data_IF_336398852376
#
_entry.id   IF_336398852376
#
_cell.length_a   1.000
_cell.length_b   1.000
_cell.length_c   1.000
_cell.angle_alpha   90.00
_cell.angle_beta   90.00
_cell.angle_gamma   90.00
#
_symmetry.space_group_name_H-M   'P 1'
#
loop_
_entity.id
_entity.type
_entity.pdbx_description
1 polymer ?
#
# COMPACT_ATOMS: atom_id res chain seq x y z
N UNK A 1 5.94 -51.89 -42.60
CA UNK A 1 7.14 -51.81 -43.01
C UNK A 1 7.97 -52.13 -42.37
N UNK A 2 8.16 -52.32 -40.46
CA UNK A 2 8.93 -53.18 -39.72
C UNK A 2 8.71 -54.48 -39.69
N UNK A 3 7.81 -55.28 -40.39
CA UNK A 3 7.70 -56.70 -40.42
C UNK A 3 8.47 -57.02 -41.40
N UNK A 4 8.53 -56.73 -42.58
CA UNK A 4 9.36 -56.82 -43.75
C UNK A 4 11.13 -56.85 -43.47
N UNK A 5 11.16 -56.12 -42.20
CA UNK A 5 12.46 -55.80 -42.46
C UNK A 5 13.08 -56.84 -41.51
N UNK A 6 11.73 -57.43 -40.54
CA UNK A 6 12.62 -58.40 -39.57
C UNK A 6 12.60 -59.44 -39.98
N UNK A 7 11.92 -59.81 -41.39
CA UNK A 7 11.91 -61.23 -42.15
C UNK A 7 12.81 -61.21 -42.96
N UNK A 8 12.68 -60.08 -43.62
CA UNK A 8 14.45 -59.73 -44.19
C UNK A 8 15.64 -60.18 -43.72
N UNK A 9 15.56 -60.34 -42.18
CA UNK A 9 16.91 -60.68 -40.87
C UNK A 9 16.80 -62.27 -40.84
N UNK A 10 16.16 -63.16 -41.66
CA UNK A 10 15.71 -64.52 -41.36
C UNK A 10 15.12 -64.87 -40.15
N UNK A 11 14.12 -63.81 -39.44
CA UNK A 11 13.37 -64.06 -38.16
C UNK A 11 11.51 -63.98 -39.05
N UNK A 12 10.94 -65.16 -38.41
CA UNK A 12 9.27 -65.43 -38.28
C UNK A 12 9.10 -64.16 -37.73
N UNK A 13 7.82 -63.48 -37.88
CA UNK A 13 6.99 -62.73 -37.54
C UNK A 13 5.65 -63.14 -37.33
N UNK A 14 4.95 -62.97 -36.21
CA UNK A 14 3.58 -63.10 -35.94
C UNK A 14 2.94 -61.86 -35.88
N UNK A 15 1.45 -61.22 -36.46
CA UNK A 15 1.10 -60.16 -36.09
C UNK A 15 0.55 -60.39 -34.57
N UNK A 16 1.11 -59.46 -33.37
CA UNK A 16 0.49 -59.47 -31.92
C UNK A 16 -0.73 -59.25 -32.17
N UNK A 17 -1.94 -59.88 -31.84
CA UNK A 17 -3.26 -59.60 -31.62
C UNK A 17 -4.00 -59.84 -30.12
N UNK A 18 -3.32 -60.67 -29.60
CA UNK A 18 -4.23 -60.83 -28.06
C UNK A 18 -3.76 -59.80 -27.26
N UNK A 19 -3.06 -59.02 -26.91
CA UNK A 19 -3.21 -57.43 -25.97
C UNK A 19 -3.24 -56.48 -27.06
N UNK A 20 -3.20 -56.42 -28.49
CA UNK A 20 -3.79 -55.04 -29.43
C UNK A 20 -4.24 -54.15 -28.51
N UNK A 21 -5.62 -54.44 -28.18
CA UNK A 21 -6.67 -54.11 -27.44
C UNK A 21 -6.27 -52.80 -26.18
N UNK A 22 -5.29 -53.62 -25.80
CA UNK A 22 -5.01 -53.53 -23.96
C UNK A 22 -3.82 -52.32 -24.44
N UNK A 23 -3.25 -52.72 -25.20
CA UNK A 23 -1.79 -51.98 -25.50
C UNK A 23 -2.14 -50.34 -26.29
N UNK A 24 -2.80 -50.49 -27.06
CA UNK A 24 -3.80 -49.26 -27.70
C UNK A 24 -4.48 -48.64 -26.17
N UNK A 25 -5.47 -48.99 -25.46
CA UNK A 25 -6.21 -48.60 -24.37
C UNK A 25 -5.09 -47.93 -23.64
N UNK A 26 -3.86 -48.28 -23.06
CA UNK A 26 -2.88 -48.38 -22.78
C UNK A 26 -2.39 -46.75 -22.89
N UNK A 27 -2.23 -46.31 -24.13
CA UNK A 27 -1.74 -45.13 -24.39
C UNK A 27 -2.48 -43.95 -24.47
N UNK A 28 -4.04 -44.04 -24.08
CA UNK A 28 -4.98 -43.37 -23.74
C UNK A 28 -4.77 -42.50 -21.98
N UNK A 29 -4.87 -41.73 -22.23
CA UNK A 29 -4.09 -41.01 -20.62
C UNK A 29 -5.28 -40.90 -19.76
N UNK A 30 -5.30 -41.55 -18.73
CA UNK A 30 -6.17 -41.79 -17.45
C UNK A 30 -7.00 -43.56 -17.73
N UNK A 31 -6.40 -44.23 -19.11
CA UNK A 31 -6.91 -45.80 -18.91
C UNK A 31 -5.37 -46.63 -18.15
N UNK A 32 -5.75 -46.32 -17.10
CA UNK A 32 -4.12 -47.09 -16.25
C UNK A 32 -4.29 -49.11 -15.93
N UNK A 33 -5.69 -49.08 -16.34
CA UNK A 33 -6.42 -50.37 -16.16
C UNK A 33 -5.95 -51.45 -17.17
N UNK A 34 -5.29 -51.21 -18.66
CA UNK A 34 -5.08 -51.63 -19.77
C UNK A 34 -3.37 -51.84 -19.89
N UNK A 35 -2.76 -51.42 -18.96
CA UNK A 35 -1.86 -51.35 -19.03
C UNK A 35 -0.56 -52.77 -18.87
N UNK A 36 -0.23 -53.15 -19.41
CA UNK A 36 -0.24 -54.68 -19.16
C UNK A 36 1.73 -54.52 -18.20
N UNK A 37 2.01 -53.37 -18.52
CA UNK A 37 3.10 -53.28 -17.72
C UNK A 37 2.76 -52.23 -16.85
N UNK A 38 2.28 -52.43 -15.59
CA UNK A 38 2.98 -51.87 -14.22
C UNK A 38 3.93 -51.81 -14.03
N UNK A 39 5.34 -51.31 -14.10
CA UNK A 39 6.25 -51.10 -13.57
C UNK A 39 6.04 -50.59 -11.73
N UNK A 40 6.54 -51.17 -11.33
CA UNK A 40 6.12 -51.51 -9.64
C UNK A 40 7.09 -49.85 -9.25
N UNK A 41 6.34 -48.96 -9.83
CA UNK A 41 6.52 -47.17 -9.40
C UNK A 41 6.28 -47.29 -7.44
N UNK A 42 7.20 -46.78 -6.68
CA UNK A 42 6.55 -46.04 -5.37
C UNK A 42 5.89 -45.12 -5.20
N UNK A 43 4.76 -45.03 -4.57
CA UNK A 43 3.77 -43.39 -4.70
C UNK A 43 5.04 -42.45 -4.44
N UNK A 44 6.17 -42.23 -3.45
CA UNK A 44 7.36 -41.84 -3.60
C UNK A 44 7.99 -41.31 -5.75
N UNK A 45 8.60 -42.45 -5.79
CA UNK A 45 9.09 -42.49 -7.12
C UNK A 45 7.92 -41.74 -8.25
N UNK A 46 6.47 -41.82 -8.12
CA UNK A 46 5.51 -41.31 -8.94
C UNK A 46 5.21 -39.89 -8.50
N UNK A 47 5.15 -39.37 -7.34
CA UNK A 47 5.08 -38.24 -6.75
C UNK A 47 6.26 -36.88 -7.37
N UNK A 48 7.50 -37.63 -7.47
CA UNK A 48 8.53 -37.06 -8.15
C UNK A 48 8.34 -36.50 -9.56
N UNK A 49 7.72 -37.90 -10.33
CA UNK A 49 7.68 -38.34 -11.62
C UNK A 49 6.20 -37.18 -12.39
N UNK A 50 5.74 -36.99 -11.40
CA UNK A 50 4.14 -35.96 -11.47
C UNK A 50 4.72 -34.89 -11.82
N UNK A 51 3.94 -33.80 -12.84
CA UNK A 51 4.17 -32.43 -13.21
C UNK A 51 3.57 -32.17 -11.87
N UNK A 52 3.46 -31.95 -10.93
CA UNK A 52 2.29 -31.18 -9.78
C UNK A 52 2.62 -29.61 -9.85
N UNK A 53 3.49 -29.16 -11.20
CA UNK A 53 3.55 -27.52 -11.12
C UNK A 53 2.10 -27.10 -11.75
N UNK A 54 0.94 -27.30 -10.74
CA UNK A 54 -0.54 -26.50 -10.85
C UNK A 54 -0.21 -25.13 -10.42
N UNK A 55 -0.44 -24.09 -11.50
CA UNK A 55 -0.34 -22.85 -11.25
C UNK A 55 -1.08 -22.75 -10.43
N UNK A 56 -0.61 -22.02 -8.90
CA UNK A 56 -1.11 -21.61 -8.13
C UNK A 56 -1.96 -20.29 -7.92
N UNK A 57 -3.31 -20.81 -8.29
CA UNK A 57 -4.42 -19.73 -8.66
C UNK A 57 -4.65 -18.66 -7.34
N UNK A 58 -3.88 -18.62 -6.24
CA UNK A 58 -4.26 -17.60 -4.85
C UNK A 58 -5.62 -18.38 -4.26
N UNK A 59 -5.75 -17.60 -3.32
CA UNK A 59 -6.82 -17.68 -2.48
C UNK A 59 -7.93 -17.46 -2.74
N UNK A 60 -9.11 -18.41 -2.64
CA UNK A 60 -10.47 -17.74 -3.23
C UNK A 60 -11.06 -16.72 -2.53
N UNK A 61 -10.81 -16.32 -1.15
CA UNK A 61 -11.10 -15.00 -0.50
C UNK A 61 -10.34 -14.42 -0.11
N UNK A 62 -10.35 -13.23 0.89
CA UNK A 62 -9.59 -12.23 1.68
C UNK A 62 -10.19 -12.76 3.24
N UNK A 63 -9.57 -13.43 3.87
CA UNK A 63 -10.05 -13.88 4.95
C UNK A 63 -10.45 -12.62 6.20
N UNK A 64 -9.59 -12.00 6.20
CA UNK A 64 -9.51 -10.68 7.36
C UNK A 64 -10.67 -9.81 7.10
N UNK A 65 -10.65 -9.72 5.29
CA UNK A 65 -11.41 -8.75 5.45
C UNK A 65 -13.07 -8.82 4.89
N UNK A 66 -13.31 -10.36 5.22
CA UNK A 66 -14.21 -11.24 4.92
C UNK A 66 -15.13 -10.98 3.66
N UNK A 67 -14.48 -10.63 2.53
CA UNK A 67 -14.32 -10.36 1.13
C UNK A 67 -14.27 -11.46 -0.27
N UNK A 68 -14.36 -10.89 -1.25
CA UNK A 68 -14.07 -11.57 -2.49
C UNK A 68 -12.32 -11.32 -2.47
N UNK A 69 -12.02 -12.12 -3.77
CA UNK A 69 -9.93 -11.80 -3.88
C UNK A 69 -9.53 -9.92 -4.18
N UNK A 70 -8.82 -9.36 -3.76
CA UNK A 70 -8.56 -7.86 -4.33
C UNK A 70 -9.12 -8.00 -5.48
N UNK A 71 -8.19 -8.59 -6.72
CA UNK A 71 -8.83 -8.76 -7.84
C UNK A 71 -8.25 -10.40 -8.64
N UNK A 72 -8.77 -10.37 -9.53
CA UNK A 72 -8.73 -11.38 -10.36
C UNK A 72 -8.10 -11.16 -11.57
N UNK A 73 -7.12 -11.50 -12.42
CA UNK A 73 -6.14 -11.60 -13.39
C UNK A 73 -5.79 -12.60 -14.02
N UNK A 74 -4.62 -13.25 -14.68
CA UNK A 74 -4.62 -13.95 -15.55
C UNK A 74 -3.38 -14.24 -15.46
N UNK A 75 -2.87 -15.73 -15.09
CA UNK A 75 -1.21 -15.92 -15.36
C UNK A 75 -0.92 -15.47 -17.02
N UNK A 76 0.95 -16.30 -17.23
CA UNK A 76 1.23 -16.16 -18.72
C UNK A 76 0.40 -17.59 -18.97
N UNK A 77 0.09 -18.50 -18.60
CA UNK A 77 -0.86 -19.93 -18.79
C UNK A 77 -2.41 -19.66 -19.16
N UNK A 78 -2.70 -18.17 -19.42
CA UNK A 78 -4.34 -17.80 -18.81
C UNK A 78 -5.14 -18.33 -17.85
N UNK A 79 -4.28 -19.17 -16.94
CA UNK A 79 -4.84 -19.41 -15.40
C UNK A 79 -5.40 -17.94 -14.64
N UNK A 80 -6.64 -18.39 -14.63
CA UNK A 80 -7.00 -17.25 -13.61
C UNK A 80 -6.42 -17.34 -12.19
N UNK A 81 -6.17 -15.96 -12.04
CA UNK A 81 -5.26 -15.65 -10.53
C UNK A 81 -5.63 -14.60 -9.65
N UNK A 82 -6.13 -15.19 -8.30
CA UNK A 82 -6.60 -14.56 -7.31
C UNK A 82 -5.66 -13.65 -6.00
N UNK A 83 -6.04 -12.01 -7.01
CA UNK A 83 -4.60 -11.24 -5.75
C UNK A 83 -5.62 -11.25 -4.40
N UNK A 84 -4.65 -11.63 -3.13
CA UNK A 84 -5.53 -11.34 -2.28
C UNK A 84 -3.88 -10.69 -1.61
N UNK A 85 -3.87 -9.60 -0.59
CA UNK A 85 -2.69 -8.63 0.17
C UNK A 85 -2.66 -9.23 1.42
N UNK A 86 -3.23 -9.91 1.76
CA UNK A 86 -3.99 -9.98 3.35
C UNK A 86 -3.22 -10.96 3.95
N UNK A 87 -2.10 -11.24 4.65
CA UNK A 87 -1.62 -12.85 5.66
C UNK A 87 -2.01 -12.30 6.97
N UNK A 88 -2.86 -12.76 7.42
CA UNK A 88 -3.41 -12.85 8.60
C UNK A 88 -4.06 -11.28 8.52
N UNK A 89 -4.23 -10.43 9.32
CA UNK A 89 -4.66 -9.58 9.34
C UNK A 89 -3.57 -8.15 8.61
N UNK A 90 -2.76 -8.36 8.19
CA UNK A 90 -1.61 -7.86 7.67
C UNK A 90 -1.71 -7.49 6.14
N UNK A 91 -1.91 -5.88 5.37
CA UNK A 91 -1.95 -6.07 4.56
C UNK A 91 -1.10 -5.47 3.53
N UNK A 92 0.17 -5.57 4.09
CA UNK A 92 1.20 -4.65 3.86
C UNK A 92 1.88 -5.06 1.81
N UNK A 93 2.21 -4.19 0.71
CA UNK A 93 2.36 -4.44 -0.35
C UNK A 93 2.98 -3.58 -0.73
N UNK A 94 4.54 -4.11 -1.33
CA UNK A 94 5.71 -3.36 -2.18
C UNK A 94 5.07 -3.69 -4.02
N UNK A 95 5.07 -2.84 -4.79
CA UNK A 95 4.55 -2.17 -6.06
C UNK A 95 5.97 -1.71 -6.30
N UNK A 96 7.28 -2.87 -7.18
CA UNK A 96 8.22 -2.36 -7.96
C UNK A 96 8.13 -2.46 -9.21
N UNK A 97 9.00 -1.74 -9.99
CA UNK A 97 9.20 -1.90 -11.80
C UNK A 97 9.56 -0.56 -12.00
N UNK A 98 10.46 -0.26 -13.11
CA UNK A 98 10.89 0.83 -14.03
C UNK A 98 9.55 1.92 -14.29
N UNK A 99 9.95 3.38 -14.40
CA UNK A 99 9.16 4.33 -14.97
C UNK A 99 8.61 3.68 -16.25
N UNK A 100 7.72 4.09 -16.36
CA UNK A 100 6.50 3.49 -17.73
C UNK A 100 5.69 1.94 -18.04
N UNK A 101 6.28 1.38 -16.90
CA UNK A 101 5.56 -0.14 -16.52
C UNK A 101 4.55 -0.32 -16.17
N UNK A 102 3.54 0.68 -15.81
CA UNK A 102 2.19 0.40 -15.67
C UNK A 102 1.92 0.24 -14.00
N UNK A 103 3.33 1.16 -12.93
CA UNK A 103 3.13 0.68 -11.97
C UNK A 103 1.61 2.10 -10.99
N UNK A 104 1.82 2.88 -11.51
CA UNK A 104 0.59 3.80 -11.22
C UNK A 104 -0.62 3.14 -11.45
N UNK A 105 -0.57 2.79 -12.77
CA UNK A 105 -1.86 2.03 -13.22
C UNK A 105 -2.61 0.81 -12.83
N UNK A 106 -1.85 0.12 -11.90
CA UNK A 106 -1.43 -0.90 -10.68
C UNK A 106 -2.36 -0.86 -9.56
N UNK A 107 -1.21 0.53 -9.04
CA UNK A 107 -1.93 1.33 -7.76
C UNK A 107 -3.54 1.78 -7.96
N UNK A 108 -3.54 1.86 -8.97
CA UNK A 108 -4.79 2.96 -9.33
C UNK A 108 -6.05 1.43 -9.46
N UNK A 109 -5.66 0.73 -10.22
CA UNK A 109 -6.32 -0.39 -9.69
C UNK A 109 -6.55 -0.90 -8.88
N UNK A 110 -5.86 -1.20 -7.94
CA UNK A 110 -5.76 -1.75 -6.83
C UNK A 110 -6.43 -1.18 -5.61
N UNK A 111 -6.54 0.51 -6.08
CA UNK A 111 -7.20 1.29 -4.84
C UNK A 111 -9.14 0.88 -5.52
N UNK A 112 -8.88 1.00 -6.69
CA UNK A 112 -10.76 1.20 -7.16
C UNK A 112 -11.24 -0.30 -6.96
N UNK A 113 -10.55 -1.40 -6.88
CA UNK A 113 -10.82 -2.87 -6.64
C UNK A 113 -11.23 -2.81 -4.96
N UNK A 114 -10.44 -2.21 -4.56
CA UNK A 114 -10.41 -2.56 -2.95
C UNK A 114 -11.62 -1.78 -2.12
N UNK A 115 -12.22 -0.45 -3.05
CA UNK A 115 -13.49 0.11 -2.75
C UNK A 115 -14.99 -1.18 -2.30
N UNK A 116 -14.75 -2.35 -3.16
CA UNK A 116 -15.39 -3.34 -3.09
C UNK A 116 -16.21 -3.70 -1.57
N UNK A 117 -14.44 -3.18 -0.84
CA UNK A 117 -15.00 -3.94 0.39
C UNK A 117 -15.79 -2.87 1.43
N UNK A 118 -16.58 -3.20 1.98
CA UNK A 118 -17.77 -2.55 3.31
C UNK A 118 -16.60 -1.35 3.62
N UNK A 119 -16.91 -0.03 4.06
CA UNK A 119 -16.09 0.84 5.16
C UNK A 119 -14.42 0.68 4.73
N UNK A 120 -14.25 0.86 3.54
CA UNK A 120 -12.67 0.65 3.02
C UNK A 120 -12.51 2.43 2.82
N UNK A 121 -11.30 2.59 3.53
CA UNK A 121 -10.37 4.04 3.04
C UNK A 121 -9.54 4.04 2.14
N UNK A 122 -9.39 4.71 1.28
CA UNK A 122 -7.75 4.96 0.38
C UNK A 122 -7.50 6.79 0.79
N UNK A 123 -6.34 6.25 0.98
CA UNK A 123 -5.46 7.70 1.22
C UNK A 123 -4.29 7.52 0.36
N UNK A 124 -4.44 7.99 -1.01
CA UNK A 124 -3.30 7.96 -1.79
C UNK A 124 -2.18 9.36 -1.33
N UNK A 125 -1.07 8.85 -1.06
CA UNK A 125 0.08 9.93 -1.54
C UNK A 125 0.74 9.86 -3.19
N UNK A 126 0.71 10.74 -3.98
CA UNK A 126 0.45 10.73 -5.16
C UNK A 126 1.94 11.98 -5.12
N UNK A 127 2.43 11.54 -6.86
CA UNK A 127 3.67 12.03 -7.01
C UNK A 127 2.82 12.28 -8.96
N UNK A 128 3.15 13.97 -9.28
CA UNK A 128 2.91 13.91 -10.74
C UNK A 128 1.63 13.69 -11.05
N UNK A 129 0.35 13.51 -10.18
CA UNK A 129 -1.48 13.80 -10.18
C UNK A 129 -1.60 12.71 -10.90
N UNK A 130 -0.83 11.53 -10.61
CA UNK A 130 -0.90 9.58 -11.57
C UNK A 130 -2.55 9.44 -11.26
N UNK A 131 -2.76 9.87 -9.81
CA UNK A 131 -3.86 9.23 -9.16
C UNK A 131 -4.87 10.09 -9.06
N UNK A 132 -4.87 11.49 -9.48
CA UNK A 132 -6.11 12.37 -9.49
C UNK A 132 -7.22 11.44 -10.42
N UNK A 133 -6.97 11.25 -11.32
CA UNK A 133 -8.43 10.76 -12.46
C UNK A 133 -8.93 9.66 -11.43
N UNK A 134 -8.61 8.84 -10.77
CA UNK A 134 -9.12 8.08 -9.98
C UNK A 134 -9.95 7.89 -8.69
N UNK A 135 -8.60 9.43 -8.53
CA UNK A 135 -9.72 9.76 -6.53
C UNK A 135 -11.08 10.43 -7.26
N UNK A 136 -10.93 11.23 -7.98
CA UNK A 136 -12.07 11.91 -8.47
C UNK A 136 -13.28 11.15 -9.20
N UNK A 137 -12.82 10.09 -9.65
CA UNK A 137 -13.44 9.07 -10.31
C UNK A 137 -14.22 8.24 -9.46
N UNK A 138 -13.97 8.15 -8.05
CA UNK A 138 -14.22 7.20 -7.26
C UNK A 138 -15.15 8.12 -5.88
N UNK A 139 -15.39 8.84 -6.66
CA UNK A 139 -16.10 10.54 -5.41
C UNK A 139 -15.09 10.90 -4.40
N UNK A 140 -13.51 11.02 -4.51
CA UNK A 140 -12.74 11.44 -3.55
C UNK A 140 -12.89 12.85 -3.40
N UNK A 141 -12.01 12.79 -2.80
CA UNK A 141 -11.39 14.51 -2.53
C UNK A 141 -9.57 14.78 -2.95
N UNK A 142 -9.38 15.00 -3.91
CA UNK A 142 -7.86 15.95 -3.93
C UNK A 142 -7.46 17.07 -3.77
N UNK A 143 -7.02 16.89 -3.18
CA UNK A 143 -5.54 18.13 -2.26
C UNK A 143 -4.36 18.28 -3.26
N UNK A 144 -3.84 19.25 -3.83
CA UNK A 144 -2.74 19.85 -4.02
C UNK A 144 -1.80 20.62 -2.89
N UNK A 145 -0.92 19.76 -2.19
CA UNK A 145 -0.96 20.45 -1.13
C UNK A 145 0.39 21.80 -1.85
N UNK A 146 1.05 22.07 -2.92
CA UNK A 146 1.78 22.81 -3.53
C UNK A 146 0.70 23.96 -3.98
N UNK A 147 -0.07 24.14 -4.21
CA UNK A 147 -1.12 25.63 -4.92
C UNK A 147 -1.35 25.94 -4.00
N UNK A 148 -1.52 27.42 -3.96
CA UNK A 148 -1.70 28.30 -2.95
C UNK A 148 -3.00 28.56 -2.71
N UNK A 149 -3.29 28.30 -1.12
CA UNK A 149 -4.80 28.36 -0.56
C UNK A 149 -5.85 27.28 -1.01
N UNK A 150 -5.70 26.20 -1.34
CA UNK A 150 -6.52 25.03 -1.65
C UNK A 150 -6.55 24.20 -0.47
N UNK A 151 -5.92 23.59 0.56
CA UNK A 151 -5.86 23.17 2.03
C UNK A 151 -4.34 23.76 2.66
N UNK A 152 -5.11 23.49 4.02
CA UNK A 152 -3.98 24.14 4.85
C UNK A 152 -4.72 23.48 6.35
N UNK A 153 -3.54 23.02 7.51
CA UNK A 153 -4.15 21.95 8.42
C UNK A 153 -4.25 23.12 9.61
N UNK A 154 -4.67 22.53 10.52
CA UNK A 154 -4.77 23.33 11.92
C UNK A 154 -3.75 22.20 13.01
N UNK A 155 -2.74 21.58 13.20
CA UNK A 155 -2.22 20.65 13.84
C UNK A 155 -2.30 21.05 15.10
N UNK A 156 -2.19 22.36 15.80
CA UNK A 156 -2.66 22.26 17.21
C UNK A 156 -4.23 22.47 17.98
N UNK A 157 -4.99 22.10 16.76
CA UNK A 157 -6.30 22.36 16.94
C UNK A 157 -6.90 21.44 18.54
N UNK A 158 -5.93 20.60 18.60
CA UNK A 158 -6.95 19.40 19.41
C UNK A 158 -5.95 19.27 20.99
N UNK A 159 -5.42 20.45 20.91
CA UNK A 159 -4.36 20.40 22.24
C UNK A 159 -5.14 20.32 23.52
N UNK A 160 -6.14 20.57 23.66
CA UNK A 160 -7.36 20.74 24.54
C UNK A 160 -6.89 18.93 25.31
N UNK A 161 -7.15 17.86 24.39
CA UNK A 161 -6.71 16.69 24.89
C UNK A 161 -5.51 16.05 25.79
N UNK A 162 -5.53 15.92 26.37
CA UNK A 162 -3.77 15.61 27.16
C UNK A 162 -2.92 14.56 26.01
N UNK A 163 -3.28 13.18 25.82
CA UNK A 163 -3.22 12.73 24.64
C UNK A 163 -2.86 13.26 23.69
N UNK A 164 -3.72 14.00 22.56
CA UNK A 164 -3.19 14.42 21.73
C UNK A 164 -1.81 15.97 21.73
N UNK A 165 -1.97 16.36 22.85
CA UNK A 165 -0.78 17.15 23.58
C UNK A 165 0.36 16.89 23.43
N UNK A 166 0.23 15.50 24.08
CA UNK A 166 2.12 15.10 23.91
C UNK A 166 2.17 14.60 22.57
N UNK A 167 1.15 14.10 21.15
CA UNK A 167 1.78 13.83 20.44
C UNK A 167 1.79 15.45 19.84
N UNK A 168 1.54 16.55 20.02
CA UNK A 168 1.83 17.71 19.68
C UNK A 168 3.03 18.28 20.01
N UNK A 169 3.50 18.34 20.95
CA UNK A 169 4.53 18.37 21.81
C UNK A 169 5.57 17.66 21.12
N UNK A 170 5.47 16.66 20.88
CA UNK A 170 6.89 15.87 19.88
C UNK A 170 6.71 16.31 18.50
N UNK A 171 5.43 16.36 17.76
CA UNK A 171 6.07 16.74 16.58
C UNK A 171 6.05 18.40 16.53
N UNK A 172 6.06 19.27 17.58
CA UNK A 172 6.68 20.66 17.45
C UNK A 172 8.18 19.98 17.72
N UNK A 173 8.69 19.62 18.65
CA UNK A 173 10.25 19.32 19.02
C UNK A 173 10.88 18.79 17.99
N UNK A 174 9.89 17.88 17.12
CA UNK A 174 10.32 17.16 15.98
C UNK A 174 10.74 18.69 14.74
N UNK A 175 10.38 19.38 14.86
CA UNK A 175 10.68 20.86 13.89
C UNK A 175 11.66 21.66 14.23
N UNK A 176 11.45 21.38 15.71
CA UNK A 176 12.70 22.86 16.29
C UNK A 176 13.98 21.93 16.08
N UNK A 177 13.75 20.81 16.30
CA UNK A 177 15.14 19.47 15.59
C UNK A 177 15.57 19.82 14.36
N UNK A 178 14.53 20.03 13.26
CA UNK A 178 15.03 19.89 12.09
C UNK A 178 15.27 21.04 11.72
N UNK A 179 15.21 22.53 12.33
CA UNK A 179 15.76 23.72 11.97
C UNK A 179 17.16 23.88 13.45
N UNK A 180 17.59 22.50 13.96
CA UNK A 180 19.00 22.83 14.06
C UNK A 180 19.16 23.24 15.62
N UNK A 181 17.86 23.17 16.67
CA UNK A 181 18.11 23.66 17.84
C UNK A 181 17.72 22.29 18.58
N UNK A 182 18.93 22.22 19.42
CA UNK A 182 18.95 20.85 20.55
C UNK A 182 17.75 21.04 21.66
N UNK A 183 16.75 19.87 21.47
CA UNK A 183 15.34 20.46 22.53
C UNK A 183 16.24 19.59 23.68
N UNK A 184 16.78 20.41 25.00
CA UNK A 184 16.95 19.77 25.83
C UNK A 184 15.30 19.74 27.42
N UNK A 185 15.54 19.25 28.28
CA UNK A 185 14.30 19.23 29.05
C UNK A 185 13.91 20.88 29.56
N UNK A 186 14.67 22.02 29.04
CA UNK A 186 14.25 23.03 29.55
C UNK A 186 13.14 23.59 28.42
N UNK A 187 14.04 23.19 27.35
CA UNK A 187 13.21 23.30 26.10
C UNK A 187 11.76 22.96 25.92
N UNK A 188 11.42 21.28 26.63
CA UNK A 188 10.65 20.50 26.63
C UNK A 188 9.59 21.21 27.90
N UNK A 189 10.02 21.61 28.48
CA UNK A 189 9.05 21.69 29.59
C UNK A 189 8.32 23.58 29.08
N UNK A 190 9.38 24.22 28.25
CA UNK A 190 9.15 25.25 27.21
C UNK A 190 8.02 25.31 26.40
N UNK A 191 7.71 24.44 26.22
CA UNK A 191 7.10 23.46 24.93
C UNK A 191 5.78 23.13 25.52
N UNK A 192 5.71 22.71 26.03
CA UNK A 192 4.89 21.64 27.06
C UNK A 192 3.90 23.28 27.83
N UNK A 193 4.17 23.68 28.86
CA UNK A 193 3.96 24.91 29.18
C UNK A 193 3.33 25.73 27.98
N UNK A 194 4.10 26.25 26.87
CA UNK A 194 3.30 27.19 25.96
C UNK A 194 1.87 26.38 25.08
N UNK A 195 1.79 24.93 24.85
CA UNK A 195 0.69 24.00 24.31
C UNK A 195 -0.35 24.01 25.14
N UNK A 196 0.01 23.99 26.74
CA UNK A 196 -1.10 23.95 27.85
C UNK A 196 -1.66 25.12 27.81
N UNK A 197 -1.05 26.20 27.84
CA UNK A 197 -1.51 27.88 27.93
C UNK A 197 -2.09 27.96 26.07
N UNK A 198 -1.93 27.42 25.24
CA UNK A 198 -2.78 27.32 24.36
C UNK A 198 -4.19 27.01 24.41
N UNK A 199 -4.01 26.02 24.71
CA UNK A 199 -5.17 24.67 24.92
C UNK A 199 -5.88 25.45 25.58
N UNK A 200 -6.23 26.67 26.60
CA UNK A 200 -7.29 27.88 27.32
C UNK A 200 -7.51 28.76 26.44
N UNK A 201 -6.83 28.71 24.71
CA UNK A 201 -7.52 29.88 23.87
C UNK A 201 -8.68 29.09 22.98
N UNK A 202 -9.54 30.02 22.38
CA UNK A 202 -10.06 29.35 21.59
C UNK A 202 -9.76 28.74 20.38
N UNK A 203 -10.55 28.08 19.64
CA UNK A 203 -9.89 26.48 18.70
C UNK A 203 -8.74 27.29 17.55
N UNK A 204 -9.83 28.15 17.03
CA UNK A 204 -9.18 29.36 16.00
C UNK A 204 -8.04 29.80 16.19
N UNK A 205 -7.32 30.24 17.63
CA UNK A 205 -6.36 31.04 18.06
C UNK A 205 -5.13 29.42 18.21
N UNK A 206 -5.49 28.44 18.18
CA UNK A 206 -4.51 27.49 18.39
C UNK A 206 -3.54 26.85 17.23
N UNK A 207 -3.11 27.80 16.72
CA UNK A 207 -1.89 28.16 15.42
C UNK A 207 -0.77 27.52 15.90
N UNK A 208 0.21 27.84 14.90
CA UNK A 208 1.64 28.01 15.02
C UNK A 208 2.29 29.03 15.43
N UNK A 209 1.74 29.93 14.95
CA UNK A 209 1.50 31.84 15.62
C UNK A 209 1.68 32.05 16.81
N UNK A 210 0.18 30.93 17.25
CA UNK A 210 -0.51 31.24 18.60
C UNK A 210 0.67 30.68 19.71
N UNK A 211 0.82 29.49 18.68
CA UNK A 211 1.89 28.95 19.60
C UNK A 211 3.56 29.52 20.07
N UNK A 212 3.87 30.00 19.06
CA UNK A 212 5.17 31.08 19.13
C UNK A 212 5.05 32.08 19.67
N UNK A 213 4.04 32.88 19.76
CA UNK A 213 3.84 34.09 20.94
C UNK A 213 4.10 33.72 22.37
N UNK A 214 3.49 32.74 22.79
CA UNK A 214 3.41 31.80 24.01
C UNK A 214 4.93 31.34 24.19
N UNK A 215 5.63 31.17 23.25
CA UNK A 215 7.27 31.05 23.61
C UNK A 215 8.29 32.04 24.44
N UNK A 216 8.61 32.20 25.44
CA UNK A 216 9.64 32.98 25.73
C UNK A 216 10.87 33.49 25.25
N UNK A 217 11.19 31.72 24.92
CA UNK A 217 12.68 31.71 24.28
C UNK A 217 12.80 31.97 22.99
N UNK A 218 13.65 32.81 22.29
CA UNK A 218 13.41 33.77 21.46
C UNK A 218 14.54 32.67 20.24
N UNK A 219 15.37 31.90 20.68
CA UNK A 219 15.68 30.56 19.32
C UNK A 219 15.02 29.54 19.08
N UNK A 220 13.64 29.28 19.97
CA UNK A 220 12.18 28.43 19.77
C UNK A 220 11.53 29.36 18.71
N UNK A 221 11.57 30.63 19.62
CA UNK A 221 10.88 31.46 18.22
C UNK A 221 11.04 31.72 16.54
N UNK A 222 12.55 31.78 16.92
CA UNK A 222 13.23 31.65 15.55
C UNK A 222 13.25 30.45 14.86
N UNK A 223 13.38 28.82 15.38
CA UNK A 223 12.84 28.03 14.78
C UNK A 223 11.88 27.83 14.18
N UNK A 224 10.48 28.33 14.98
CA UNK A 224 9.04 27.97 14.07
C UNK A 224 8.85 28.90 13.51
N UNK A 225 10.19 30.39 12.96
CA UNK A 225 9.42 30.90 12.24
C UNK A 225 9.13 30.65 10.57
N UNK A 226 9.80 29.84 10.42
CA UNK A 226 8.81 28.65 8.78
C UNK A 226 7.28 28.35 8.77
N UNK A 227 7.34 28.09 9.63
CA UNK A 227 5.99 27.47 10.37
C UNK A 227 4.60 27.90 10.86
N UNK A 228 5.03 29.25 10.93
CA UNK A 228 4.33 30.33 11.03
C UNK A 228 4.11 31.39 9.28
N UNK A 229 2.13 32.05 10.10
CA UNK A 229 1.70 32.46 9.04
C UNK A 229 2.40 33.10 7.72
N UNK A 230 3.72 33.86 8.25
CA UNK A 230 4.56 35.01 7.32
C UNK A 230 5.69 33.83 7.28
N UNK A 231 5.99 32.50 7.55
CA UNK A 231 6.93 31.28 6.97
C UNK A 231 6.74 31.03 5.99
N UNK A 232 7.82 30.27 5.36
CA UNK A 232 7.61 29.28 4.21
C UNK A 232 6.98 28.06 3.94
N UNK A 233 6.65 27.82 5.05
CA UNK A 233 4.94 26.69 5.43
C UNK A 233 3.78 26.99 6.36
N UNK A 234 3.83 27.99 6.55
CA UNK A 234 2.58 29.30 7.30
C UNK A 234 1.53 28.82 6.26
N UNK A 235 1.56 28.96 5.16
CA UNK A 235 0.20 28.69 4.58
C UNK A 235 -0.88 27.02 4.51
N UNK A 236 0.45 26.21 4.98
CA UNK A 236 0.24 24.82 4.91
C UNK A 236 -0.30 24.69 6.39
N UNK A 237 0.55 24.80 7.38
CA UNK A 237 0.49 24.45 8.83
C UNK A 237 -0.46 25.51 9.49
N UNK A 238 -0.03 26.55 9.41
CA UNK A 238 -0.59 28.01 10.72
C UNK A 238 -1.89 28.24 10.55
N UNK A 239 -3.40 27.11 9.68
CA UNK A 239 -4.10 27.05 9.48
C UNK A 239 -5.06 27.97 11.37
N UNK A 240 -6.27 28.68 10.93
CA UNK A 240 -7.57 28.85 12.10
C UNK A 240 -8.20 27.69 12.34
N UNK A 241 -8.65 26.79 10.91
CA UNK A 241 -9.27 25.54 10.86
C UNK A 241 -8.67 24.41 9.65
N UNK A 242 -8.78 23.36 10.15
CA UNK A 242 -8.50 22.46 9.39
C UNK A 242 -9.34 22.21 7.97
N UNK A 243 -8.79 22.33 6.88
CA UNK A 243 -9.47 22.76 5.39
C UNK A 243 -9.39 21.12 4.90
N UNK A 244 -9.09 19.54 5.75
CA UNK A 244 -9.06 18.59 4.99
C UNK A 244 -10.51 17.69 5.32
N UNK A 245 -11.20 17.50 4.34
CA UNK A 245 -12.58 16.70 4.15
C UNK A 245 -12.34 15.12 5.04
N UNK A 246 -13.48 14.90 4.18
CA UNK A 246 -14.07 13.91 5.36
C UNK A 246 -14.61 12.57 4.23
N UNK A 247 -13.71 12.47 3.23
CA UNK A 247 -14.25 11.65 2.13
C UNK A 247 -13.46 10.52 2.37
N UNK A 248 -13.79 9.35 1.98
CA UNK A 248 -13.39 8.36 2.68
C UNK A 248 -12.26 7.72 1.15
N UNK A 249 -12.52 8.74 0.04
CA UNK A 249 -10.78 8.41 -0.33
C UNK A 249 -10.44 9.92 -0.83
N UNK A 250 -9.39 10.04 -0.71
CA UNK A 250 -8.74 10.97 -0.73
C UNK A 250 -7.07 10.92 -1.18
N UNK A 251 -7.17 11.68 -2.19
CA UNK A 251 -5.62 12.38 -2.90
C UNK A 251 -5.09 13.24 -2.23
N UNK A 252 -3.80 13.19 -1.84
CA UNK A 252 -2.28 14.06 -1.67
C UNK A 252 -1.21 14.15 -3.03
N UNK A 253 -1.45 15.57 -3.69
CA UNK A 253 -0.30 15.49 -4.37
C UNK A 253 0.48 16.23 -3.53
N UNK A 254 2.09 15.57 -3.52
CA UNK A 254 3.05 15.72 -3.09
C UNK A 254 4.16 16.29 -3.88
N UNK A 255 4.11 16.53 -4.85
CA UNK A 255 5.29 16.80 -6.44
C UNK A 255 5.85 18.18 -5.70
N UNK A 256 5.49 19.01 -5.51
CA UNK A 256 5.74 20.34 -4.83
C UNK A 256 6.12 20.73 -3.55
N UNK A 257 5.70 19.86 -2.45
CA UNK A 257 5.78 19.28 -1.60
C UNK A 257 7.28 18.99 -1.44
N UNK A 258 7.45 18.04 -1.97
CA UNK A 258 8.66 16.95 -2.21
C UNK A 258 9.84 17.77 -2.26
N UNK A 259 9.92 18.85 -2.57
CA UNK A 259 11.12 20.07 -3.15
C UNK A 259 11.61 20.49 -1.34
N UNK A 260 10.58 20.60 -0.40
CA UNK A 260 10.90 20.74 0.99
C UNK A 260 11.13 19.62 2.04
N UNK A 261 12.29 18.83 2.27
CA UNK A 261 12.12 18.07 2.76
C UNK A 261 11.42 18.14 4.55
N UNK A 262 11.81 19.96 5.04
CA UNK A 262 10.95 20.06 6.39
C UNK A 262 9.29 20.10 6.07
N UNK A 263 9.54 20.61 5.25
CA UNK A 263 7.32 20.54 4.40
C UNK A 263 6.59 19.17 4.80
N UNK A 264 7.58 18.19 3.84
CA UNK A 264 7.34 17.34 4.00
C UNK A 264 7.24 16.44 5.38
N UNK A 265 8.30 16.52 6.10
CA UNK A 265 8.52 16.07 7.69
C UNK A 265 7.15 16.72 8.60
N UNK A 266 6.52 17.72 7.81
CA UNK A 266 5.71 18.46 9.28
C UNK A 266 4.40 17.81 8.54
N UNK A 267 3.71 17.94 7.67
CA UNK A 267 2.66 17.43 6.68
C UNK A 267 2.32 15.81 7.23
N UNK A 268 2.99 14.98 6.41
CA UNK A 268 3.17 13.74 6.43
C UNK A 268 2.84 13.18 8.23
N UNK A 269 3.35 13.36 9.22
CA UNK A 269 3.65 13.07 10.50
C UNK A 269 2.03 13.91 11.04
N UNK A 270 1.32 14.93 10.57
CA UNK A 270 0.42 15.34 11.03
C UNK A 270 -0.71 14.13 10.46
N UNK A 271 -0.92 14.09 8.72
CA UNK A 271 -1.39 13.09 7.95
C UNK A 271 -1.65 11.55 8.82
N UNK A 272 -0.83 11.57 8.70
CA UNK A 272 -0.70 9.60 9.31
C UNK A 272 -0.87 10.43 10.97
N UNK A 273 -0.88 11.01 11.94
CA UNK A 273 -1.28 10.66 13.01
C UNK A 273 -2.46 11.09 13.42
N UNK A 274 -3.45 12.36 12.79
CA UNK A 274 -4.81 12.25 12.81
C UNK A 274 -5.95 11.28 12.53
N UNK A 275 -6.07 11.00 14.01
CA UNK A 275 -7.38 10.03 13.86
C UNK A 275 -8.41 10.00 13.05
N UNK A 276 -8.66 10.00 12.61
CA UNK A 276 -10.35 10.29 11.64
C UNK A 276 -11.50 9.22 11.87
#
# INVERSE_FOLDING_TARGET
MVERVIQGRGFVTIPETLNAVDAWLSSIPGHAYANVRQPIVSTLNLAHLMPVSAVWAGPEKNEHLDGPPLIVTRTEGATPFRLVTHIGDVGHTLVAGPTGMGKSVLLATLAMQFRRYRGSRIFAFDMGRSMRATILGLGGEHYDLGADGGIAFQPLARIAHEGYRTWAAEWVEGRLLHEGVTVGPDEKAAIWSALRSLAGAPVEQRTMTGLSVLLQSNALRQALAPYVLGGAHGKLLDADHDRLGMADVQGFEMEELMHSPAAVQAVLRYLVAVPR
#
